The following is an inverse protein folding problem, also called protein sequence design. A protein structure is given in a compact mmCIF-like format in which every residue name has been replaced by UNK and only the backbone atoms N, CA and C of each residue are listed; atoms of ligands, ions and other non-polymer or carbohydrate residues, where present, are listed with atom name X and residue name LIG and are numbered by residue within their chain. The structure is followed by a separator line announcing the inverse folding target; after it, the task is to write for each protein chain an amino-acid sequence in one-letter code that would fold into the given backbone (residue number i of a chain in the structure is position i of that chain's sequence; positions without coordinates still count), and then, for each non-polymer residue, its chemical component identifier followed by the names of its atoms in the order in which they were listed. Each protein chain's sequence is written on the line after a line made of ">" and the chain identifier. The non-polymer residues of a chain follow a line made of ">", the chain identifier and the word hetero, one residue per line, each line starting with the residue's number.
data_IF_649356915551
#
_entry.id   IF_649356915551
#
_cell.length_a   1.000
_cell.length_b   1.000
_cell.length_c   1.000
_cell.angle_alpha   90.00
_cell.angle_beta   90.00
_cell.angle_gamma   90.00
#
_symmetry.space_group_name_H-M   'P 1'
#
loop_
_entity.id
_entity.type
_entity.pdbx_description
1 polymer ?
#
# COMPACT_ATOMS: atom_id res chain seq x y z
N UNK A 1 5.52 11.92 -4.04
CA UNK A 1 5.48 10.85 -4.53
C UNK A 1 5.07 10.06 -4.63
N UNK A 2 5.37 9.10 -6.15
CA UNK A 2 4.75 8.12 -6.35
C UNK A 2 4.70 7.04 -5.78
N UNK A 3 3.94 5.76 -5.76
CA UNK A 3 4.67 4.55 -5.45
C UNK A 3 3.88 3.91 -6.38
N UNK A 4 4.38 2.83 -6.25
CA UNK A 4 4.25 1.45 -7.66
C UNK A 4 4.38 0.22 -7.24
N UNK A 5 3.13 -0.06 -6.88
CA UNK A 5 3.15 -2.01 -6.87
C UNK A 5 3.71 -2.81 -8.03
N UNK A 6 4.48 -3.94 -8.18
CA UNK A 6 4.13 -5.00 -9.27
C UNK A 6 4.22 -6.11 -8.52
N UNK A 7 3.13 -6.47 -8.85
CA UNK A 7 2.33 -7.63 -8.41
C UNK A 7 2.19 -8.45 -9.37
N UNK A 8 2.88 -10.38 -9.02
CA UNK A 8 2.76 -11.50 -8.94
C UNK A 8 1.89 -12.57 -8.88
N UNK A 9 1.31 -12.88 -8.97
CA UNK A 9 0.57 -14.28 -8.09
C UNK A 9 -0.80 -13.97 -7.55
N UNK A 10 -0.97 -13.09 -7.62
CA UNK A 10 -2.00 -11.99 -6.62
C UNK A 10 -1.35 -11.31 -5.04
N UNK A 11 0.20 -11.33 -5.17
CA UNK A 11 0.92 -10.56 -4.15
C UNK A 11 1.65 -9.29 -4.74
N UNK A 12 1.94 -8.44 -3.87
CA UNK A 12 2.88 -7.83 -4.06
C UNK A 12 4.37 -7.63 -3.91
N UNK A 13 4.57 -8.24 -5.12
CA UNK A 13 6.51 -8.82 -5.12
C UNK A 13 7.51 -7.54 -4.94
N UNK A 14 6.85 -6.30 -5.20
CA UNK A 14 8.50 -5.21 -4.96
C UNK A 14 7.26 -3.88 -5.26
N UNK A 15 8.10 -3.16 -4.38
CA UNK A 15 7.15 -1.55 -4.20
C UNK A 15 8.08 -0.37 -4.93
N UNK A 16 8.24 0.18 -5.53
CA UNK A 16 8.91 1.40 -5.71
C UNK A 16 8.41 2.64 -5.44
N UNK A 17 9.39 3.62 -5.12
CA UNK A 17 9.29 5.13 -4.35
C UNK A 17 9.81 5.46 -5.33
N UNK A 18 8.64 6.57 -5.84
CA UNK A 18 9.72 7.90 -6.67
C UNK A 18 9.38 8.57 -6.51
N UNK A 19 10.69 9.89 -6.51
CA UNK A 19 9.86 11.61 -6.15
C UNK A 19 9.29 11.80 -7.38
N UNK A 20 8.29 12.77 -7.41
CA UNK A 20 7.42 13.64 -8.28
C UNK A 20 7.89 15.04 -8.16
N UNK A 21 8.11 15.77 -9.19
CA UNK A 21 8.98 16.81 -9.67
C UNK A 21 8.02 17.77 -8.81
N UNK A 22 8.27 18.94 -7.77
CA UNK A 22 7.48 19.76 -7.17
C UNK A 22 6.77 19.01 -6.50
N UNK A 23 6.78 18.14 -5.65
CA UNK A 23 5.94 17.34 -4.63
C UNK A 23 6.78 17.30 -3.11
N UNK A 24 6.40 17.57 -2.40
CA UNK A 24 7.35 16.84 -0.81
C UNK A 24 7.50 15.62 -0.70
N UNK A 25 8.73 15.11 -0.47
CA UNK A 25 8.49 13.83 -0.61
C UNK A 25 8.22 13.74 1.13
N UNK A 26 7.93 12.13 1.68
CA UNK A 26 7.79 11.62 2.76
C UNK A 26 8.93 11.93 3.66
N UNK A 27 8.54 12.46 4.62
CA UNK A 27 10.07 12.45 6.13
C UNK A 27 10.05 11.17 5.92
N UNK A 28 11.28 10.65 6.27
CA UNK A 28 11.89 9.17 6.52
C UNK A 28 11.48 8.10 7.50
N UNK A 29 10.60 8.88 8.74
CA UNK A 29 10.03 8.22 9.38
C UNK A 29 8.23 7.92 8.92
N UNK A 30 8.21 8.51 8.19
CA UNK A 30 6.58 8.36 7.76
C UNK A 30 6.94 7.36 6.41
N UNK A 31 7.65 7.17 6.14
CA UNK A 31 8.56 6.76 4.70
C UNK A 31 8.58 5.11 5.53
N UNK A 32 9.50 4.99 6.39
CA UNK A 32 9.42 3.71 7.09
C UNK A 32 8.20 2.97 7.41
N UNK A 33 7.54 3.67 7.58
CA UNK A 33 5.76 3.16 8.20
C UNK A 33 4.86 2.63 6.81
N UNK A 34 5.09 3.44 5.80
CA UNK A 34 4.84 3.29 4.96
C UNK A 34 5.27 1.52 4.35
N UNK A 35 6.58 1.45 3.93
CA UNK A 35 7.15 0.43 4.13
C UNK A 35 6.61 -0.59 4.65
N UNK A 36 6.67 -0.79 6.07
CA UNK A 36 6.35 -1.30 6.84
C UNK A 36 4.78 -2.22 6.46
N UNK A 37 3.40 -1.36 7.17
CA UNK A 37 2.24 -1.12 6.35
C UNK A 37 2.88 -1.69 5.38
N UNK A 38 2.90 -1.78 3.64
CA UNK A 38 2.70 -2.49 2.58
C UNK A 38 3.36 -4.11 2.69
N UNK A 39 4.35 -4.23 3.63
CA UNK A 39 4.58 -5.29 3.73
C UNK A 39 3.91 -6.11 4.44
N UNK A 40 3.16 -5.40 5.32
CA UNK A 40 2.06 -6.44 6.28
C UNK A 40 1.20 -7.21 5.49
N UNK A 41 0.69 -6.08 4.46
CA UNK A 41 -0.93 -5.92 4.57
C UNK A 41 -0.70 -6.46 2.68
N UNK A 42 0.54 -6.55 2.20
CA UNK A 42 1.18 -6.96 0.69
C UNK A 42 -0.45 -7.84 0.07
N UNK A 43 -1.11 -8.85 1.21
CA UNK A 43 -1.86 -9.34 0.12
C UNK A 43 -3.78 -9.01 0.23
N UNK A 44 -4.03 -8.31 1.43
CA UNK A 44 -4.72 -7.92 1.68
C UNK A 44 -4.84 -6.09 0.57
N UNK A 45 -3.81 -5.86 0.94
CA UNK A 45 -4.29 -4.54 -0.44
C UNK A 45 -4.60 -4.95 -1.97
N UNK A 46 -4.06 -6.44 -2.31
CA UNK A 46 -4.17 -5.87 -3.72
C UNK A 46 -5.51 -7.07 -3.66
N UNK A 47 -6.16 -8.02 -2.91
CA UNK A 47 -7.36 -8.54 -2.68
C UNK A 47 -8.66 -7.03 -2.32
N UNK A 48 -8.36 -6.22 -1.58
CA UNK A 48 -8.92 -4.97 -1.81
C UNK A 48 -9.16 -4.31 -2.51
N UNK A 49 -7.92 -3.48 -3.73
CA UNK A 49 -8.28 -3.61 -5.05
C UNK A 49 -8.85 -4.40 -5.80
N UNK A 50 -8.41 -5.30 -5.75
CA UNK A 50 -9.27 -6.39 -6.94
C UNK A 50 -11.22 -6.20 -6.33
N UNK A 51 -11.29 -6.70 -4.76
CA UNK A 51 -12.65 -5.94 -5.19
C UNK A 51 -13.11 -5.05 -5.21
N UNK A 52 -12.53 -3.98 -4.96
CA UNK A 52 -13.39 -2.78 -5.22
C UNK A 52 -13.21 -2.31 -6.69
N UNK A 53 -11.94 -2.01 -7.35
CA UNK A 53 -11.44 -1.42 -9.04
C UNK A 53 -12.41 -2.89 -10.13
N UNK A 54 -12.16 -4.31 -9.82
CA UNK A 54 -12.09 -5.20 -10.83
C UNK A 54 -13.49 -5.65 -10.55
N UNK A 55 -13.98 -6.09 -9.31
CA UNK A 55 -15.22 -6.88 -9.01
C UNK A 55 -16.13 -6.21 -8.21
N UNK A 56 -16.47 -4.38 -8.45
CA UNK A 56 -17.01 -3.48 -8.19
C UNK A 56 -17.94 -3.59 -6.69
N UNK A 57 -17.57 -4.73 -5.95
CA UNK A 57 -17.94 -4.64 -4.42
C UNK A 57 -17.98 -3.41 -3.54
N UNK A 58 -18.76 -3.35 -2.77
CA UNK A 58 -18.33 -2.45 -1.91
C UNK A 58 -17.65 -2.49 -0.40
N UNK A 59 -16.52 -2.35 -0.65
CA UNK A 59 -15.91 -2.25 0.30
C UNK A 59 -15.56 -1.37 1.23
N UNK A 60 -15.37 -1.84 2.96
CA UNK A 60 -15.13 -0.90 4.38
C UNK A 60 -14.06 -0.59 3.89
N UNK A 61 -14.07 1.03 4.68
CA UNK A 61 -12.49 1.32 5.07
C UNK A 61 -12.10 0.91 6.35
N UNK A 62 -11.23 0.48 6.56
CA UNK A 62 -10.73 -0.27 7.78
C UNK A 62 -9.32 0.35 8.46
N UNK A 63 -9.38 1.05 8.92
CA UNK A 63 -7.92 1.75 10.05
C UNK A 63 -7.37 0.79 10.46
N UNK A 64 -5.80 1.00 10.36
CA UNK A 64 -5.04 0.16 10.59
C UNK A 64 -4.15 0.69 12.06
N UNK A 65 -4.02 0.37 12.95
CA UNK A 65 -3.65 1.25 13.92
C UNK A 65 -2.03 0.33 14.72
N UNK A 66 -1.31 0.68 15.21
CA UNK A 66 0.32 0.30 15.76
C UNK A 66 -0.22 -0.92 16.26
N UNK A 67 -1.09 -1.41 17.01
CA UNK A 67 -1.67 -2.98 17.29
C UNK A 67 -1.96 -3.74 16.09
N UNK A 68 -2.28 -3.39 15.02
CA UNK A 68 -2.40 -4.52 14.30
C UNK A 68 -1.17 -4.63 13.28
N UNK A 69 -0.05 -4.28 13.41
CA UNK A 69 1.30 -4.33 12.61
C UNK A 69 2.64 -4.90 14.02
N UNK A 70 1.65 -5.48 15.15
CA UNK A 70 2.68 -6.40 15.93
C UNK A 70 2.47 -7.92 15.13
#
# INVERSE_FOLDING_TARGET
>A
MKVSFYTKDGKIVRTTYTKIKGMKDFPPSKLKQLKNLINMEKYNILATWNDFFILNKKVKTRVITKNDLK
#
